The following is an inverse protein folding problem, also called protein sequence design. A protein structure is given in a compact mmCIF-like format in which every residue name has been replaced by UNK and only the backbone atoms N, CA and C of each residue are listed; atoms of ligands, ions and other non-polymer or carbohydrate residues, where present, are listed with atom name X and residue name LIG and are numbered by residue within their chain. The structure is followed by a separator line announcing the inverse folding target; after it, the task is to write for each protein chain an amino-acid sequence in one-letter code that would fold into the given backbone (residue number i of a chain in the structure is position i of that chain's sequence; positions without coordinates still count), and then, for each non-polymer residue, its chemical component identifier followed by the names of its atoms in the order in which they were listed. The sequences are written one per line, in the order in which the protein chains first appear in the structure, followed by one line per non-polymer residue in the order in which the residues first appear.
data_IF_228002086374
#
_entry.id   IF_228002086374
#
_cell.length_a   1.000
_cell.length_b   1.000
_cell.length_c   1.000
_cell.angle_alpha   90.00
_cell.angle_beta   90.00
_cell.angle_gamma   90.00
#
_symmetry.space_group_name_H-M   'P 1'
#
loop_
_entity.id
_entity.type
_entity.pdbx_description
1 polymer ?
#
# COMPACT_ATOMS: atom_id res chain seq x y z
N UNK A 1 -3.47 -9.64 4.16
CA UNK A 1 -2.83 -10.80 2.37
C UNK A 1 -3.89 -10.27 1.49
N UNK A 2 -3.42 -10.02 0.15
CA UNK A 2 -3.70 -9.17 -0.80
C UNK A 2 -4.36 -10.19 -1.71
N UNK A 3 -4.76 -11.47 -1.12
CA UNK A 3 -5.69 -12.58 -2.37
C UNK A 3 -6.89 -12.68 -1.62
N UNK A 4 -8.03 -12.31 -2.20
CA UNK A 4 -9.74 -12.41 -1.45
C UNK A 4 -10.47 -13.56 -1.83
N UNK A 5 -11.25 -14.36 -2.06
CA UNK A 5 -12.34 -14.98 -2.07
C UNK A 5 -13.73 -14.38 -1.69
N UNK A 6 -14.49 -14.36 -2.18
CA UNK A 6 -15.86 -13.81 -1.85
C UNK A 6 -16.92 -15.25 -1.42
N UNK A 7 -17.43 -15.18 -0.02
CA UNK A 7 -17.48 -16.78 0.49
C UNK A 7 -19.00 -17.21 -0.08
N UNK A 8 -20.04 -16.66 -0.79
CA UNK A 8 -21.08 -17.13 -1.48
C UNK A 8 -21.15 -17.55 -2.29
N UNK A 9 -20.16 -16.04 -3.35
CA UNK A 9 -20.24 -16.17 -4.79
C UNK A 9 -18.81 -17.34 -4.96
N UNK A 10 -17.67 -17.36 -5.10
CA UNK A 10 -16.43 -17.65 -4.89
C UNK A 10 -15.67 -16.88 -5.88
N UNK A 11 -16.09 -15.91 -6.03
CA UNK A 11 -15.77 -14.80 -6.29
C UNK A 11 -14.17 -14.26 -6.09
N UNK A 12 -13.30 -14.14 -6.98
CA UNK A 12 -12.21 -13.38 -6.25
C UNK A 12 -11.51 -12.23 -6.62
N UNK A 13 -10.64 -11.68 -5.80
CA UNK A 13 -10.10 -10.40 -6.22
C UNK A 13 -8.63 -10.23 -5.77
N UNK A 14 -7.60 -9.64 -6.10
CA UNK A 14 -6.14 -9.68 -5.96
C UNK A 14 -5.83 -8.12 -5.40
N UNK A 15 -5.96 -7.81 -4.42
CA UNK A 15 -5.51 -6.22 -3.75
C UNK A 15 -3.84 -6.03 -3.54
N UNK A 16 -3.43 -5.76 -4.40
CA UNK A 16 -2.14 -5.25 -4.32
C UNK A 16 -1.85 -3.66 -3.11
N UNK A 17 -1.78 -4.48 -2.07
CA UNK A 17 -1.41 -3.39 -0.63
C UNK A 17 -0.21 -2.67 -0.65
N UNK A 18 -0.31 -1.73 -1.55
CA UNK A 18 0.76 -0.55 -1.20
C UNK A 18 0.68 0.23 0.20
N UNK A 19 1.72 -0.18 1.16
CA UNK A 19 1.60 0.65 2.18
C UNK A 19 1.52 1.91 2.27
N UNK A 20 0.54 2.54 3.21
CA UNK A 20 0.00 3.97 3.71
C UNK A 20 -0.42 4.65 2.70
N UNK A 21 -1.20 3.71 2.09
CA UNK A 21 -2.49 3.92 0.87
C UNK A 21 -3.75 3.48 1.50
N UNK A 22 -4.47 3.84 2.52
CA UNK A 22 -5.92 2.95 3.33
C UNK A 22 -6.22 1.67 3.19
N UNK A 23 -4.45 0.76 3.31
CA UNK A 23 -5.03 -0.42 2.69
C UNK A 23 -5.58 -1.18 3.59
N UNK A 24 -5.72 -1.13 4.85
CA UNK A 24 -6.19 -2.10 6.17
C UNK A 24 -7.68 -1.71 6.59
N UNK A 25 -8.10 -0.24 5.84
CA UNK A 25 -9.56 -0.52 5.93
C UNK A 25 -10.05 -0.89 4.53
N UNK A 26 -9.25 -0.83 3.62
CA UNK A 26 -9.87 -1.76 2.41
C UNK A 26 -10.06 -3.22 2.73
N UNK A 27 -9.01 -3.84 3.07
CA UNK A 27 -9.19 -4.94 3.66
C UNK A 27 -10.24 -5.31 4.83
N UNK A 28 -10.72 -4.32 5.62
CA UNK A 28 -11.54 -4.72 6.44
C UNK A 28 -13.23 -4.68 5.59
N UNK A 29 -12.95 -3.30 5.15
CA UNK A 29 -14.55 -3.78 3.72
C UNK A 29 -14.76 -4.67 3.16
N UNK A 30 -13.44 -5.31 2.52
CA UNK A 30 -13.96 -6.57 1.81
C UNK A 30 -14.32 -7.89 2.72
N UNK A 31 -13.67 -8.05 4.53
CA UNK A 31 -13.71 -8.81 4.86
C UNK A 31 -15.58 -8.38 5.59
N UNK A 32 -16.24 -7.60 6.08
CA UNK A 32 -17.33 -7.54 6.35
C UNK A 32 -18.13 -7.50 5.09
N UNK A 33 -17.62 -7.71 3.50
CA UNK A 33 -18.58 -7.70 2.92
C UNK A 33 -18.63 -9.22 2.01
N UNK A 34 -18.20 -10.05 3.45
CA UNK A 34 -18.09 -11.24 3.22
C UNK A 34 -16.82 -12.32 2.09
N UNK A 35 -16.15 -11.53 1.79
CA UNK A 35 -14.54 -12.01 1.61
C UNK A 35 -13.94 -12.00 2.54
N UNK A 36 -12.96 -13.11 2.04
CA UNK A 36 -11.71 -14.27 3.27
C UNK A 36 -10.77 -14.06 2.33
N UNK A 37 -9.53 -14.10 3.20
CA UNK A 37 -8.30 -14.47 2.53
C UNK A 37 -8.02 -15.82 1.91
N UNK A 38 -7.31 -15.79 1.09
CA UNK A 38 -7.07 -17.07 0.00
C UNK A 38 -5.99 -18.15 1.07
N UNK A 39 -4.97 -16.99 1.56
CA UNK A 39 -3.99 -17.45 2.28
C UNK A 39 -4.15 -17.46 3.54
N UNK A 40 -5.53 -18.22 4.47
CA UNK A 40 -5.58 -18.56 5.65
C UNK A 40 -4.28 -19.07 6.52
N UNK A 41 -3.64 -19.75 6.03
CA UNK A 41 -2.68 -20.71 6.53
C UNK A 41 -1.35 -19.78 7.12
N UNK A 42 -1.50 -18.56 6.51
CA UNK A 42 -0.64 -17.57 7.11
C UNK A 42 -0.53 -16.32 7.85
N UNK A 43 -2.22 -16.70 8.66
CA UNK A 43 -2.84 -15.76 9.29
C UNK A 43 -1.63 -16.26 10.82
N UNK A 44 -0.99 -15.14 11.29
CA UNK A 44 -0.45 -15.32 12.81
C UNK A 44 -0.98 -14.82 13.59
N UNK A 45 -2.55 -14.55 13.74
CA UNK A 45 -3.43 -14.23 14.10
C UNK A 45 -3.57 -12.47 14.98
N UNK A 46 -2.51 -12.03 14.29
CA UNK A 46 -2.28 -10.03 14.44
C UNK A 46 -2.79 -9.72 12.85
N UNK A 47 -2.96 -10.36 12.13
CA UNK A 47 -3.36 -9.86 10.90
C UNK A 47 -2.66 -9.53 9.79
N UNK A 48 -1.19 -9.15 9.61
CA UNK A 48 -0.34 -8.47 9.28
C UNK A 48 0.93 -8.90 9.01
N UNK A 49 1.55 -9.58 9.86
CA UNK A 49 2.87 -9.82 10.22
C UNK A 49 3.62 -11.00 9.61
N UNK A 50 2.73 -11.94 8.91
CA UNK A 50 3.40 -12.94 8.09
C UNK A 50 5.08 -12.49 7.44
N UNK A 51 5.80 -12.66 7.86
CA UNK A 51 6.82 -12.37 7.21
C UNK A 51 7.16 -13.61 6.47
N UNK A 52 7.65 -13.58 4.67
CA UNK A 52 8.03 -14.77 4.58
C UNK A 52 9.00 -14.19 3.22
N UNK A 53 10.36 -15.11 3.10
CA UNK A 53 11.47 -14.43 2.22
C UNK A 53 11.62 -13.18 2.73
N UNK A 54 11.59 -12.87 3.44
CA UNK A 54 11.89 -11.53 4.18
C UNK A 54 11.22 -9.91 4.29
N UNK A 55 10.18 -10.33 3.25
CA UNK A 55 9.45 -9.45 3.24
C UNK A 55 7.20 -9.53 3.79
N UNK A 56 7.03 -8.44 4.27
CA UNK A 56 5.55 -8.98 5.04
C UNK A 56 5.02 -9.30 3.92
N UNK A 57 3.91 -10.65 3.73
CA UNK A 57 2.89 -11.00 2.68
C UNK A 57 1.86 -10.01 2.41
N UNK A 58 1.19 -9.09 3.21
CA UNK A 58 0.40 -8.15 2.92
C UNK A 58 1.00 -6.76 1.83
N UNK A 59 2.48 -6.82 2.00
CA UNK A 59 3.02 -6.00 1.07
C UNK A 59 4.04 -6.42 0.44
N UNK A 60 3.76 -7.74 -0.72
CA UNK A 60 3.90 -7.91 -1.86
C UNK A 60 4.10 -6.68 -3.16
N UNK A 61 5.46 -6.76 -3.17
CA UNK A 61 5.43 -5.90 -4.70
C UNK A 61 5.18 -6.97 -5.61
N UNK A 62 4.95 -6.84 -7.12
CA UNK A 62 4.96 -7.46 -8.56
C UNK A 62 5.56 -8.69 -8.31
N UNK A 63 6.84 -8.64 -8.22
CA UNK A 63 7.90 -9.78 -8.71
C UNK A 63 7.79 -10.90 -7.77
N UNK A 64 7.17 -10.29 -6.12
CA UNK A 64 6.67 -11.46 -4.99
C UNK A 64 5.61 -12.08 -5.39
N UNK A 65 4.42 -11.20 -5.50
CA UNK A 65 3.35 -11.51 -5.46
C UNK A 65 2.98 -12.36 -7.13
N UNK A 66 3.87 -12.43 -7.77
CA UNK A 66 3.85 -13.12 -8.73
C UNK A 66 4.51 -14.85 -8.65
N UNK A 67 5.96 -14.56 -8.39
CA UNK A 67 6.65 -15.36 -7.43
C UNK A 67 5.71 -16.85 -6.60
N UNK A 68 5.27 -16.11 -5.58
CA UNK A 68 4.95 -16.83 -4.69
C UNK A 68 3.18 -16.75 -4.02
N UNK A 69 2.50 -16.23 -4.84
CA UNK A 69 1.14 -16.49 -4.83
C UNK A 69 0.82 -17.04 -5.67
N UNK A 70 -0.68 -17.88 -5.88
CA UNK A 70 -0.98 -18.34 -6.83
C UNK A 70 -2.31 -17.64 -7.35
N UNK A 71 -1.99 -16.53 -8.00
CA UNK A 71 -3.05 -15.14 -8.50
C UNK A 71 -3.40 -16.29 -9.85
N UNK A 72 -4.99 -16.85 -9.79
CA UNK A 72 -5.67 -16.90 -11.10
C UNK A 72 -5.95 -15.99 -12.19
N UNK A 73 -5.41 -16.79 -13.33
CA UNK A 73 -5.39 -15.51 -14.37
C UNK A 73 -6.48 -14.32 -14.80
N UNK A 74 -7.90 -14.96 -14.43
CA UNK A 74 -8.20 -13.94 -14.63
C UNK A 74 -9.55 -13.57 -13.21
N UNK A 75 -8.28 -13.71 -12.24
CA UNK A 75 -8.53 -12.77 -11.14
C UNK A 75 -8.36 -11.14 -11.07
N UNK A 76 -9.39 -10.37 -10.86
CA UNK A 76 -9.09 -9.05 -11.21
C UNK A 76 -8.31 -8.59 -9.70
N UNK A 77 -7.52 -7.31 -10.27
CA UNK A 77 -6.11 -6.73 -9.70
C UNK A 77 -6.73 -5.39 -9.53
N UNK A 78 -6.48 -4.85 -8.08
CA UNK A 78 -6.45 -3.42 -8.18
C UNK A 78 -5.90 -2.75 -6.77
N UNK A 79 -5.40 -1.73 -6.60
CA UNK A 79 -4.72 -1.11 -5.43
C UNK A 79 -5.31 0.33 -5.57
N UNK A 80 -4.86 1.15 -4.68
CA UNK A 80 -4.88 2.53 -3.95
C UNK A 80 -3.57 2.61 -4.25
N UNK A 81 -3.68 3.70 -5.13
CA UNK A 81 -2.14 4.76 -4.75
C UNK A 81 -2.48 6.04 -3.97
N UNK A 82 -1.14 6.75 -3.79
CA UNK A 82 -1.39 8.00 -3.06
C UNK A 82 0.10 8.93 -3.40
N UNK A 83 -0.14 9.89 -3.73
CA UNK A 83 0.56 11.03 -4.02
C UNK A 83 1.79 10.83 -3.27
N UNK A 84 3.35 10.38 -4.45
CA UNK A 84 4.61 10.02 -3.48
C UNK A 84 5.37 11.17 -2.08
N UNK A 85 4.58 12.21 -2.61
CA UNK A 85 5.20 13.17 -1.03
C UNK A 85 4.36 12.64 0.15
N UNK A 86 3.17 12.50 -0.19
CA UNK A 86 2.06 12.73 1.48
C UNK A 86 2.09 11.34 1.55
N UNK A 87 2.34 10.02 1.20
CA UNK A 87 2.69 8.40 0.72
C UNK A 87 4.03 8.35 1.67
N UNK A 88 5.29 9.12 1.51
CA UNK A 88 6.51 8.88 1.98
C UNK A 88 6.33 9.71 3.58
N UNK A 89 5.54 10.94 3.45
CA UNK A 89 5.60 11.68 4.71
C UNK A 89 4.94 10.41 5.49
N UNK A 90 3.83 9.97 5.18
CA UNK A 90 2.85 9.08 6.11
C UNK A 90 3.57 7.92 6.44
N UNK A 91 4.75 7.56 5.77
CA UNK A 91 5.67 6.31 5.61
C UNK A 91 6.19 6.52 7.11
N UNK A 92 7.54 7.70 6.84
CA UNK A 92 8.22 8.08 7.71
C UNK A 92 7.66 8.51 8.81
N UNK A 93 6.36 9.20 9.16
CA UNK A 93 6.06 9.37 10.62
C UNK A 93 5.43 7.84 10.97
N UNK A 94 5.68 7.18 10.17
CA UNK A 94 5.34 5.53 10.96
C UNK A 94 5.95 4.89 11.68
N UNK A 95 7.38 5.25 10.65
CA UNK A 95 8.47 4.80 11.59
C UNK A 95 9.15 5.41 12.33
N UNK A 96 9.13 6.82 11.98
CA UNK A 96 10.01 7.82 13.22
C UNK A 96 9.69 7.40 14.50
N UNK A 97 8.61 6.51 14.57
CA UNK A 97 8.58 5.98 16.11
C UNK A 97 9.39 4.87 16.54
N UNK A 98 9.72 4.26 15.60
CA UNK A 98 11.22 3.33 16.01
C UNK A 98 12.46 4.22 15.61
N UNK A 99 12.68 5.02 15.68
CA UNK A 99 14.16 6.00 15.53
C UNK A 99 15.04 5.81 14.10
N UNK A 100 14.26 5.72 12.84
CA UNK A 100 14.89 4.99 12.31
C UNK A 100 15.45 6.39 11.27
N UNK A 101 14.97 7.52 11.70
CA UNK A 101 15.09 8.93 10.52
C UNK A 101 15.28 9.89 10.98
N UNK A 102 16.09 10.87 11.24
CA UNK A 102 15.93 12.49 11.51
C UNK A 102 15.44 13.21 9.98
N UNK A 103 15.10 14.26 10.50
CA UNK A 103 15.01 15.41 9.42
C UNK A 103 16.04 15.74 8.63
N UNK A 104 16.93 16.21 8.97
CA UNK A 104 18.21 16.44 8.43
C UNK A 104 18.96 15.35 7.29
N UNK A 105 19.19 14.28 7.98
CA UNK A 105 19.32 12.92 6.93
C UNK A 105 18.41 12.85 5.74
N UNK A 106 17.08 13.31 6.06
CA UNK A 106 16.13 13.44 4.61
C UNK A 106 16.37 14.33 3.85
N UNK A 107 16.58 15.61 4.17
CA UNK A 107 16.85 16.92 3.79
C UNK A 107 17.88 16.59 2.85
N UNK A 108 19.63 15.70 3.22
CA UNK A 108 20.52 15.59 2.58
C UNK A 108 20.60 14.80 1.50
N UNK A 109 20.88 15.22 0.35
CA UNK A 109 20.65 14.70 -1.06
C UNK A 109 21.14 12.93 -0.83
N UNK A 110 22.72 13.00 -0.61
CA UNK A 110 23.58 11.79 -0.47
C UNK A 110 23.15 11.07 0.94
N UNK A 111 22.56 11.15 1.75
CA UNK A 111 22.01 10.14 3.13
C UNK A 111 20.58 9.68 2.79
N UNK A 112 19.98 10.33 1.89
CA UNK A 112 18.75 10.34 1.37
C UNK A 112 18.88 9.29 0.39
N UNK A 113 19.30 9.20 -0.34
CA UNK A 113 19.93 8.54 -1.98
C UNK A 113 20.33 6.89 -1.21
N UNK A 114 21.57 7.18 -0.28
CA UNK A 114 21.99 5.99 0.25
C UNK A 114 21.25 5.39 1.12
N UNK A 115 20.02 6.23 1.90
CA UNK A 115 19.01 4.83 2.81
C UNK A 115 18.08 4.69 1.78
N UNK A 116 17.86 5.20 0.42
CA UNK A 116 16.74 4.58 -0.08
C UNK A 116 17.38 3.66 -1.41
N UNK A 117 18.33 4.01 -1.78
CA UNK A 117 19.02 3.10 -2.63
C UNK A 117 20.05 2.12 -2.61
N UNK A 118 20.97 2.27 -1.69
CA UNK A 118 22.24 1.66 -0.98
C UNK A 118 21.73 0.71 -0.28
N UNK A 119 20.49 -0.11 0.27
CA UNK A 119 19.66 -1.18 1.13
C UNK A 119 19.06 -1.83 0.45
N UNK A 120 18.71 -2.85 -0.16
CA UNK A 120 18.01 -3.65 -0.96
C UNK A 120 16.25 -3.27 0.25
N UNK A 121 15.59 -2.69 -0.93
CA UNK A 121 14.01 -2.98 -0.20
C UNK A 121 13.56 -3.85 1.44
N UNK A 122 14.66 -4.04 2.21
CA UNK A 122 14.49 -5.44 3.04
C UNK A 122 13.07 -4.91 4.17
N UNK A 123 12.93 -5.90 5.17
CA UNK A 123 11.68 -6.03 5.96
C UNK A 123 11.16 -4.17 5.99
N UNK A 124 12.03 -4.15 6.80
CA UNK A 124 11.65 -2.57 7.12
C UNK A 124 11.83 -1.24 6.02
N UNK A 125 11.97 -1.40 4.83
CA UNK A 125 12.32 -0.54 3.45
C UNK A 125 11.39 -0.89 2.83
N UNK A 126 10.56 -1.77 2.31
CA UNK A 126 9.45 -2.66 1.42
C UNK A 126 8.02 -1.57 1.95
N UNK A 127 7.86 -0.39 2.48
CA UNK A 127 6.94 0.24 2.93
C UNK A 127 7.58 1.68 2.57
N UNK A 128 8.60 1.75 1.84
CA UNK A 128 9.29 3.12 0.82
C UNK A 128 9.50 2.86 -0.52
N UNK A 129 9.06 1.83 -0.91
CA UNK A 129 9.01 0.95 -2.27
C UNK A 129 8.47 1.53 -3.12
N UNK A 130 8.67 2.36 -4.20
CA UNK A 130 8.04 2.82 -5.17
C UNK A 130 6.78 1.60 -5.69
N UNK A 131 5.45 3.09 -5.53
CA UNK A 131 4.04 2.42 -6.09
C UNK A 131 4.12 1.64 -7.48
N UNK A 132 4.82 2.06 -8.57
CA UNK A 132 4.65 1.55 -9.37
C UNK A 132 5.67 -0.10 -9.62
N UNK A 133 6.04 -0.82 -8.86
CA UNK A 133 6.62 -1.76 -8.16
C UNK A 133 5.51 -2.36 -7.97
N UNK A 134 4.54 -2.27 -7.48
CA UNK A 134 3.28 -3.30 -7.03
C UNK A 134 2.81 -3.42 -8.16
N UNK A 135 2.81 -2.82 -9.33
CA UNK A 135 1.59 -2.66 -10.59
C UNK A 135 1.83 -3.87 -11.09
N UNK A 136 0.68 -4.66 -11.94
CA UNK A 136 0.95 -5.45 -13.12
C UNK A 136 -0.09 -4.17 -14.02
N UNK A 137 0.30 -4.78 -15.40
CA UNK A 137 -0.49 -3.86 -16.75
C UNK A 137 -1.76 -4.29 -16.70
N UNK A 138 -2.43 -5.63 -15.46
CA UNK A 138 -3.86 -5.63 -15.41
C UNK A 138 -4.35 -4.74 -14.09
N UNK A 139 -3.74 -4.13 -13.40
CA UNK A 139 -4.08 -3.65 -12.18
C UNK A 139 -4.98 -1.87 -12.21
N UNK A 140 -6.22 -2.42 -11.84
CA UNK A 140 -6.89 -0.86 -11.39
C UNK A 140 -6.80 -0.59 -10.73
N UNK A 141 -6.57 1.37 -10.80
CA UNK A 141 -5.81 1.75 -9.78
C UNK A 141 -7.03 3.34 -9.51
N UNK A 142 -7.15 3.21 -7.83
CA UNK A 142 -7.75 4.48 -7.54
C UNK A 142 -6.79 5.28 -7.39
N UNK A 143 -6.79 6.56 -7.00
CA UNK A 143 -6.13 7.45 -5.96
C UNK A 143 -6.75 8.02 -4.93
N UNK A 144 -5.65 7.42 -3.93
CA UNK A 144 -6.37 7.83 -2.61
C UNK A 144 -7.21 9.26 -2.38
N UNK A 145 -6.22 10.42 -3.19
CA UNK A 145 -6.81 11.76 -3.42
C UNK A 145 -8.67 11.81 -3.55
N UNK A 146 -9.14 10.84 -4.27
CA UNK A 146 -10.21 10.77 -4.50
C UNK A 146 -11.24 10.22 -3.09
N UNK A 147 -10.73 10.04 -2.27
CA UNK A 147 -11.29 9.62 -1.03
C UNK A 147 -11.45 8.16 -1.32
N UNK A 148 -11.69 7.29 0.03
CA UNK A 148 -12.13 6.17 0.33
C UNK A 148 -13.85 6.15 0.53
N UNK A 149 -14.63 6.31 -0.38
CA UNK A 149 -15.95 6.80 -0.49
C UNK A 149 -17.23 6.05 -0.99
N UNK A 150 -18.10 6.36 -1.35
CA UNK A 150 -18.98 5.63 -1.75
C UNK A 150 -18.99 5.06 -3.62
N UNK A 151 -18.49 6.22 -3.71
CA UNK A 151 -17.90 6.11 -5.19
C UNK A 151 -16.77 5.23 -5.25
N UNK A 152 -16.05 5.14 -4.46
CA UNK A 152 -14.67 3.66 -4.71
C UNK A 152 -15.53 2.39 -4.14
N UNK A 153 -16.50 2.75 -3.73
CA UNK A 153 -16.85 1.16 -3.06
C UNK A 153 -17.73 0.41 -4.54
N UNK A 154 -18.51 1.72 -5.23
CA UNK A 154 -19.26 1.38 -6.21
C UNK A 154 -18.22 1.04 -7.43
N UNK A 155 -17.22 1.47 -7.81
CA UNK A 155 -15.86 1.16 -8.76
C UNK A 155 -15.41 0.23 -7.76
N UNK A 156 -15.20 -0.18 -6.87
CA UNK A 156 -14.78 -1.88 -6.52
C UNK A 156 -15.36 -2.52 -6.58
N UNK A 157 -16.55 -2.40 -6.84
CA UNK A 157 -18.28 -3.25 -6.73
C UNK A 157 -18.28 -3.60 -8.14
N UNK A 158 -17.70 -3.07 -9.37
CA UNK A 158 -17.78 -2.90 -10.65
C UNK A 158 -16.29 -3.92 -10.57
N UNK A 159 -15.84 -3.84 -9.94
CA UNK A 159 -14.34 -4.77 -10.82
C UNK A 159 -14.50 -5.84 -9.96
N UNK A 160 -14.74 -6.08 -8.51
CA UNK A 160 -15.03 -7.71 -7.95
C UNK A 160 -16.43 -8.22 -8.80
N UNK A 161 -17.06 -7.64 -9.05
CA UNK A 161 -18.40 -7.83 -9.52
C UNK A 161 -19.35 -8.23 -8.49
N UNK A 162 -19.47 -7.97 -7.00
CA UNK A 162 -19.97 -7.71 -6.07
C UNK A 162 -20.34 -6.68 -5.63
N UNK A 163 -22.18 -6.82 -5.02
CA UNK A 163 -22.37 -5.33 -4.90
C UNK A 163 -21.60 -4.90 -3.25
N UNK A 164 -20.99 -4.65 -3.28
CA UNK A 164 -20.37 -4.29 -1.91
C UNK A 164 -21.04 -2.42 -1.03
N UNK A 165 -20.75 -3.00 -0.10
CA UNK A 165 -21.36 -1.66 1.21
C UNK A 165 -20.39 -0.95 1.59
N UNK A 166 -20.41 0.42 2.04
CA UNK A 166 -19.14 1.03 2.74
C UNK A 166 -19.32 0.79 4.48
N UNK A 167 -18.61 0.25 4.86
CA UNK A 167 -18.35 0.38 6.39
C UNK A 167 -17.82 1.17 6.80
N UNK A 168 -18.27 2.57 7.22
CA UNK A 168 -17.43 3.79 7.60
C UNK A 168 -16.50 3.70 8.86
N UNK A 169 -16.91 3.30 9.88
CA UNK A 169 -16.83 2.55 11.43
C UNK A 169 -15.57 2.01 11.40
N UNK A 170 -14.77 1.06 10.84
CA UNK A 170 -14.55 0.28 10.52
C UNK A 170 -13.38 0.61 11.81
N UNK A 171 -12.70 -0.01 12.78
CA UNK A 171 -11.91 0.17 13.87
C UNK A 171 -10.26 -0.29 12.91
N UNK A 172 -10.00 1.19 12.26
CA UNK A 172 -8.58 0.72 11.54
C UNK A 172 -8.05 2.04 12.55
N UNK A 173 -6.84 1.43 13.32
CA UNK A 173 -5.91 2.46 14.16
C UNK A 173 -5.66 3.69 13.05
N UNK A 174 -6.73 4.67 13.19
CA UNK A 174 -6.02 5.90 12.86
C UNK A 174 -4.96 6.57 13.94
N UNK A 175 -3.83 6.30 13.35
CA UNK A 175 -2.74 6.47 14.12
C UNK A 175 -2.38 8.24 13.80
N UNK A 176 -3.15 8.89 14.54
CA UNK A 176 -2.82 10.37 14.53
C UNK A 176 -2.56 11.22 15.66
N UNK A 177 -0.94 11.18 15.75
CA UNK A 177 -0.01 11.60 16.74
C UNK A 177 0.64 12.49 16.00
N UNK A 178 0.40 13.61 16.06
CA UNK A 178 1.28 14.93 15.45
C UNK A 178 2.30 15.73 16.22
N UNK A 179 2.99 14.89 16.94
CA UNK A 179 3.95 15.66 17.48
C UNK A 179 5.33 15.23 16.98
N UNK A 180 5.41 13.93 15.71
CA UNK A 180 6.31 13.29 15.29
C UNK A 180 6.33 13.61 13.78
N UNK A 181 5.57 14.44 12.97
CA UNK A 181 5.28 14.92 11.69
C UNK A 181 6.85 15.23 11.52
N UNK A 182 7.85 15.26 10.08
CA UNK A 182 8.63 15.64 9.32
C UNK A 182 8.12 16.57 8.85
N UNK A 183 8.75 17.92 8.83
CA UNK A 183 8.39 19.10 8.21
C UNK A 183 9.10 19.15 6.84
N UNK A 184 7.66 19.36 6.07
CA UNK A 184 7.43 19.35 4.20
C UNK A 184 8.52 20.63 3.31
N UNK A 185 10.01 20.25 3.74
CA UNK A 185 10.48 20.88 3.31
C UNK A 185 10.80 21.15 1.46
N UNK A 186 11.07 21.92 0.94
CA UNK A 186 11.39 21.87 -0.65
C UNK A 186 11.97 20.94 -0.70
N UNK A 187 13.74 21.08 0.13
CA UNK A 187 14.56 19.72 0.01
C UNK A 187 14.76 18.60 0.14
N UNK A 188 13.25 18.34 0.86
CA UNK A 188 12.37 17.26 1.28
C UNK A 188 12.01 16.71 -0.08
N UNK A 189 11.25 17.69 -0.37
CA UNK A 189 10.55 17.13 -1.62
C UNK A 189 10.98 16.95 -2.56
N UNK A 190 11.95 17.85 -3.33
CA UNK A 190 13.21 17.25 -3.96
C UNK A 190 13.96 16.18 -4.36
N UNK A 191 14.06 15.35 -3.12
CA UNK A 191 14.97 13.56 -2.83
C UNK A 191 13.79 13.30 -3.34
N UNK A 192 12.32 13.42 -2.20
CA UNK A 192 11.45 12.59 -2.96
C UNK A 192 10.93 11.82 -4.12
N UNK A 193 11.17 13.71 -4.96
CA UNK A 193 10.84 13.85 -6.57
C UNK A 193 11.60 12.87 -7.46
N UNK A 194 13.23 12.77 -6.73
CA UNK A 194 14.04 12.30 -7.75
C UNK A 194 13.82 10.81 -7.50
N UNK A 195 14.10 10.44 -6.12
CA UNK A 195 14.02 8.63 -5.42
C UNK A 195 12.02 8.58 -6.42
N UNK A 196 11.20 8.96 -6.23
CA UNK A 196 9.91 8.03 -6.90
C UNK A 196 9.49 9.03 -8.47
N UNK A 197 10.86 8.96 -8.89
CA UNK A 197 10.35 9.99 -10.16
C UNK A 197 9.57 9.19 -10.97
N UNK A 198 9.64 7.72 -11.13
CA UNK A 198 8.41 7.01 -11.85
C UNK A 198 7.01 6.89 -11.48
N UNK A 199 7.23 6.99 -10.14
CA UNK A 199 5.84 6.90 -9.68
C UNK A 199 5.27 7.99 -9.61
N UNK A 200 6.08 9.33 -10.31
CA UNK A 200 5.20 10.88 -10.97
C UNK A 200 5.17 10.34 -12.00
N UNK A 201 6.12 10.17 -12.62
CA UNK A 201 5.81 9.90 -14.22
C UNK A 201 4.35 9.02 -14.98
N UNK A 202 4.24 7.83 -14.55
CA UNK A 202 3.28 7.02 -14.36
C UNK A 202 2.09 7.02 -14.07
N UNK A 203 1.88 7.62 -12.29
CA UNK A 203 0.53 7.72 -11.81
C UNK A 203 0.02 8.74 -11.10
N UNK A 204 1.49 10.29 -11.63
CA UNK A 204 0.69 11.89 -11.19
C UNK A 204 1.64 12.67 -12.33
N UNK A 205 1.29 12.48 -13.63
CA UNK A 205 1.81 12.96 -14.64
C UNK A 205 1.79 14.70 -14.61
N UNK A 206 0.59 14.67 -13.82
CA UNK A 206 0.04 16.57 -13.71
C UNK A 206 0.58 16.94 -12.51
N UNK A 207 1.65 16.30 -11.83
CA UNK A 207 2.18 16.44 -10.22
C UNK A 207 3.43 17.16 -10.81
#
# INVERSE_FOLDING_TARGET
MPNFVHKDTGKRVFFAHIPRTAGRFVEANLLLNGFEWVEKHLDTGRGTMSIVNDIEIAHYHRDHYQKYLKIEKDTPQFTIVRNPITRFMSASWYFKRYGDFIQSDLEDPEMFRDIFYGIPFAITRHWYRPQVDFLSNQTHIWKFENGISKEFISWLSNIVGVNLKLYEDVDYQKVSDESNKLERTQRLENNIREVYRNDFEVLYPEC
#
